data_IF_068688202403
#
_entry.id   IF_068688202403
#
_cell.length_a   1.000
_cell.length_b   1.000
_cell.length_c   1.000
_cell.angle_alpha   90.00
_cell.angle_beta   90.00
_cell.angle_gamma   90.00
#
_symmetry.space_group_name_H-M   'P 1'
#
loop_
_entity.id
_entity.type
_entity.pdbx_description
1 polymer ?
#
# COMPACT_ATOMS: atom_id res chain seq x y z
N UNK A 1 -29.48 -10.06 -10.81
CA UNK A 1 -28.11 -10.73 -10.09
C UNK A 1 -27.41 -9.49 -10.08
N UNK A 2 -27.00 -9.79 -8.39
CA UNK A 2 -26.74 -8.42 -7.74
C UNK A 2 -25.10 -8.77 -7.85
N UNK A 3 -24.30 -7.78 -8.97
CA UNK A 3 -23.31 -7.83 -9.17
C UNK A 3 -22.38 -7.16 -7.68
N UNK A 4 -22.42 -7.99 -7.08
CA UNK A 4 -22.23 -7.60 -5.65
C UNK A 4 -20.06 -7.05 -5.82
N UNK A 5 -20.52 -5.55 -5.78
CA UNK A 5 -19.06 -5.29 -6.46
C UNK A 5 -17.97 -5.69 -5.23
N UNK A 6 -17.02 -6.53 -5.54
CA UNK A 6 -15.70 -7.21 -5.55
C UNK A 6 -14.60 -6.63 -4.90
N UNK A 7 -13.53 -6.35 -4.19
CA UNK A 7 -12.86 -6.21 -3.76
C UNK A 7 -11.34 -7.26 -3.63
N UNK A 8 -10.52 -6.39 -4.77
CA UNK A 8 -9.54 -7.07 -5.35
C UNK A 8 -8.72 -7.28 -4.15
N UNK A 9 -7.82 -8.22 -3.24
CA UNK A 9 -7.05 -8.06 -2.50
C UNK A 9 -5.61 -8.94 -2.40
N UNK A 10 -4.53 -8.25 -2.90
CA UNK A 10 -2.83 -8.43 -2.83
C UNK A 10 -2.70 -9.65 -1.56
N UNK A 11 -2.95 -8.99 -0.40
CA UNK A 11 -2.49 -9.66 1.16
C UNK A 11 -3.34 -9.28 2.15
N UNK A 12 -3.50 -9.96 3.28
CA UNK A 12 -4.68 -9.22 4.46
C UNK A 12 -3.00 -9.59 5.58
N UNK A 13 -2.68 -8.58 5.86
CA UNK A 13 -1.47 -9.20 6.95
C UNK A 13 -2.54 -8.79 8.65
N UNK A 14 -1.97 -9.51 9.93
CA UNK A 14 -2.58 -9.32 10.86
C UNK A 14 -1.45 -9.25 11.80
N UNK A 15 -1.93 -8.14 13.17
CA UNK A 15 -1.29 -7.48 14.01
C UNK A 15 -0.19 -6.67 13.28
N UNK A 16 -0.22 -5.96 12.60
CA UNK A 16 0.16 -4.65 12.21
C UNK A 16 0.52 -3.68 13.46
N UNK A 17 1.47 -3.10 13.37
CA UNK A 17 1.66 -2.13 14.37
C UNK A 17 2.66 -0.81 14.43
N UNK A 18 2.33 -0.83 12.91
CA UNK A 18 3.10 0.11 11.79
C UNK A 18 2.16 0.89 10.91
N UNK A 19 1.29 0.54 10.96
CA UNK A 19 -0.27 0.67 9.65
C UNK A 19 -0.93 1.95 10.61
N UNK A 20 -0.74 2.71 11.35
CA UNK A 20 -1.65 3.46 12.27
C UNK A 20 -1.83 3.20 13.95
N UNK A 21 -2.28 3.75 14.88
CA UNK A 21 -2.31 3.51 16.44
C UNK A 21 -3.45 1.88 16.44
N UNK A 22 -2.74 1.24 17.28
CA UNK A 22 -2.93 -0.16 18.16
C UNK A 22 -2.74 -1.13 17.44
N UNK A 23 -3.19 -1.95 17.29
CA UNK A 23 -3.00 -3.62 16.91
C UNK A 23 -4.29 -3.40 15.77
N UNK A 24 -3.47 -3.61 14.41
CA UNK A 24 -4.70 -3.67 13.35
C UNK A 24 -4.37 -4.59 12.33
N UNK A 25 -5.27 -5.08 11.57
CA UNK A 25 -5.76 -5.70 10.65
C UNK A 25 -5.45 -5.01 9.21
N UNK A 26 -4.52 -5.15 8.60
CA UNK A 26 -3.89 -4.21 7.31
C UNK A 26 -4.27 -5.16 6.11
N UNK A 27 -5.24 -4.84 5.00
CA UNK A 27 -5.72 -5.48 4.08
C UNK A 27 -5.23 -4.44 2.95
N UNK A 28 -4.22 -5.37 1.83
CA UNK A 28 -4.06 -4.79 1.11
C UNK A 28 -4.21 -4.70 -0.71
N UNK A 29 -4.57 -4.24 -1.13
CA UNK A 29 -5.50 -3.79 -2.39
C UNK A 29 -4.57 -3.80 -3.55
N UNK A 30 -5.15 -4.32 -4.97
CA UNK A 30 -4.28 -4.15 -6.04
C UNK A 30 -4.71 -3.03 -6.22
N UNK A 31 -4.26 -2.51 -7.55
CA UNK A 31 -4.53 -1.47 -8.41
C UNK A 31 -3.69 0.27 -7.83
N UNK A 32 -2.70 0.52 -8.07
CA UNK A 32 -1.97 1.93 -7.65
C UNK A 32 -2.07 2.85 -8.91
N UNK A 33 -1.81 3.73 -8.81
CA UNK A 33 -1.69 5.01 -10.16
C UNK A 33 -0.52 5.35 -10.16
N UNK A 34 0.61 5.33 -9.12
CA UNK A 34 1.77 5.77 -8.62
C UNK A 34 2.72 4.85 -9.55
N UNK A 35 3.93 4.94 -10.14
CA UNK A 35 4.82 4.37 -10.30
C UNK A 35 6.22 4.45 -9.37
N UNK A 36 6.16 4.41 -8.55
CA UNK A 36 7.83 5.04 -7.06
C UNK A 36 8.36 3.66 -7.44
N UNK A 37 9.80 4.47 -7.84
CA UNK A 37 10.61 3.11 -8.05
C UNK A 37 11.37 2.99 -7.11
N UNK A 38 10.82 3.22 -5.48
CA UNK A 38 11.23 2.87 -4.26
C UNK A 38 9.86 1.94 -3.75
N UNK A 39 8.88 1.35 -4.97
CA UNK A 39 7.57 0.81 -4.45
C UNK A 39 8.44 -0.59 -3.98
N UNK A 40 8.19 -1.13 -2.68
CA UNK A 40 8.75 -2.37 -1.71
C UNK A 40 6.97 -3.42 -2.21
N UNK A 41 6.11 -3.35 -2.60
CA UNK A 41 5.08 -3.93 -2.97
C UNK A 41 4.37 -3.74 -4.81
N UNK A 42 5.67 -4.06 -5.39
CA UNK A 42 5.30 -3.68 -7.12
C UNK A 42 4.08 -4.56 -7.49
N UNK A 43 3.68 -5.85 -6.73
CA UNK A 43 2.86 -6.74 -7.21
C UNK A 43 1.77 -6.24 -7.09
N UNK A 44 1.06 -4.83 -6.14
CA UNK A 44 -0.63 -4.29 -6.27
C UNK A 44 -0.67 -3.37 -7.04
N UNK A 45 0.59 -2.97 -7.86
CA UNK A 45 0.52 -1.92 -8.97
C UNK A 45 -0.60 -1.94 -10.29
N UNK A 46 -0.72 -3.17 -10.57
CA UNK A 46 -1.49 -4.19 -11.30
C UNK A 46 -3.25 -3.75 -10.53
N UNK A 47 -4.12 -3.82 -11.33
CA UNK A 47 -5.55 -3.95 -11.05
C UNK A 47 -5.85 -5.28 -10.98
N UNK A 48 -5.46 -5.98 -12.17
CA UNK A 48 -5.41 -7.51 -12.55
C UNK A 48 -4.91 -8.17 -11.41
N UNK A 49 -5.79 -9.84 -11.17
CA UNK A 49 -4.97 -10.69 -10.46
C UNK A 49 -3.69 -11.44 -11.13
N UNK A 50 -2.65 -12.00 -10.45
CA UNK A 50 -1.15 -12.23 -10.96
C UNK A 50 -0.51 -12.76 -9.90
N UNK A 51 0.03 -14.13 -11.21
CA UNK A 51 0.67 -15.24 -10.61
C UNK A 51 2.21 -14.77 -9.43
N UNK A 52 1.80 -14.51 -8.26
CA UNK A 52 3.81 -14.58 -7.71
C UNK A 52 4.20 -15.92 -7.67
N UNK A 53 5.31 -16.02 -8.12
CA UNK A 53 6.49 -17.23 -7.73
C UNK A 53 7.66 -16.77 -6.68
N UNK A 54 7.37 -17.86 -5.77
CA UNK A 54 8.71 -17.99 -4.55
C UNK A 54 9.28 -19.13 -5.19
N UNK A 55 10.86 -18.51 -5.40
CA UNK A 55 12.00 -19.44 -6.29
C UNK A 55 12.44 -20.49 -5.03
N UNK A 56 13.00 -19.77 -3.29
CA UNK A 56 13.33 -20.47 -2.40
C UNK A 56 12.28 -21.22 -1.69
N UNK A 57 10.25 -21.42 -2.37
CA UNK A 57 9.77 -22.18 -1.89
C UNK A 57 9.65 -23.83 -2.73
N UNK A 58 10.37 -23.65 -3.93
CA UNK A 58 9.98 -24.49 -4.76
C UNK A 58 10.84 -25.81 -4.71
N UNK A 59 10.22 -26.91 -5.16
CA UNK A 59 10.84 -28.73 -5.29
C UNK A 59 11.14 -28.89 -6.13
N UNK A 60 10.78 -28.11 -7.49
CA UNK A 60 10.78 -28.91 -8.64
C UNK A 60 9.96 -30.15 -9.20
N UNK A 61 9.07 -30.20 -8.27
CA UNK A 61 7.93 -31.62 -8.49
C UNK A 61 7.42 -31.46 -9.70
N UNK A 62 7.65 -30.41 -10.60
CA UNK A 62 6.77 -30.37 -11.90
C UNK A 62 5.28 -30.57 -11.93
N UNK A 63 4.43 -30.48 -10.82
CA UNK A 63 3.20 -30.30 -11.09
C UNK A 63 2.61 -29.37 -11.26
N UNK A 64 3.15 -27.57 -11.64
CA UNK A 64 2.73 -26.51 -11.73
C UNK A 64 2.68 -26.88 -13.25
N UNK A 65 3.96 -27.50 -14.14
CA UNK A 65 4.14 -27.54 -15.45
C UNK A 65 3.52 -28.74 -16.15
N UNK A 66 2.81 -30.05 -15.53
CA UNK A 66 2.11 -30.74 -15.93
C UNK A 66 0.39 -30.07 -16.32
N UNK A 67 0.03 -29.39 -15.37
CA UNK A 67 -0.95 -28.61 -15.56
C UNK A 67 -1.49 -27.18 -16.14
N UNK A 68 -0.32 -26.80 -16.46
CA UNK A 68 -0.64 -25.30 -17.15
C UNK A 68 -0.28 -25.61 -18.94
N UNK A 69 -1.48 -25.21 -19.21
CA UNK A 69 -2.18 -25.46 -20.91
C UNK A 69 -1.66 -24.76 -21.65
N UNK A 70 -1.02 -23.43 -21.36
CA UNK A 70 -0.27 -22.39 -22.22
C UNK A 70 1.48 -22.71 -21.84
N UNK A 71 2.08 -23.98 -21.35
CA UNK A 71 3.32 -24.10 -21.19
C UNK A 71 4.64 -23.19 -21.00
N UNK A 72 3.61 -22.24 -19.65
CA UNK A 72 4.31 -21.15 -19.05
C UNK A 72 5.44 -21.31 -17.82
N UNK A 73 4.90 -22.41 -17.32
CA UNK A 73 6.35 -22.78 -16.77
C UNK A 73 6.81 -23.92 -17.41
N UNK A 74 8.41 -23.64 -17.29
CA UNK A 74 10.03 -24.54 -17.35
C UNK A 74 10.80 -24.93 -16.04
N UNK A 75 10.31 -26.18 -15.71
CA UNK A 75 10.82 -27.25 -14.87
C UNK A 75 12.12 -27.75 -14.95
N UNK A 76 13.24 -27.46 -14.93
CA UNK A 76 14.67 -27.97 -15.04
C UNK A 76 15.26 -27.70 -13.94
N UNK A 77 16.50 -27.67 -14.48
CA UNK A 77 17.36 -27.25 -12.92
C UNK A 77 17.66 -26.10 -12.36
N UNK A 78 16.73 -24.98 -12.80
CA UNK A 78 16.11 -24.22 -12.40
C UNK A 78 14.15 -24.30 -12.88
N UNK A 79 13.52 -23.19 -12.10
CA UNK A 79 11.74 -22.99 -12.39
C UNK A 79 11.67 -21.80 -12.90
N UNK A 80 11.38 -21.97 -13.80
CA UNK A 80 11.28 -20.45 -14.77
C UNK A 80 9.70 -20.41 -15.47
N UNK A 81 8.96 -19.16 -15.36
CA UNK A 81 8.19 -19.37 -15.69
C UNK A 81 7.99 -18.02 -16.88
N UNK A 82 7.87 -18.10 -18.03
CA UNK A 82 6.94 -17.33 -19.29
C UNK A 82 6.39 -16.19 -19.13
N UNK A 83 6.10 -15.69 -18.12
CA UNK A 83 5.26 -14.45 -17.84
C UNK A 83 4.37 -14.19 -19.08
N UNK A 84 4.47 -13.92 -20.06
CA UNK A 84 4.04 -13.46 -21.06
C UNK A 84 3.09 -14.82 -22.19
N UNK A 85 3.32 -16.00 -21.39
CA UNK A 85 2.56 -17.17 -21.73
C UNK A 85 1.61 -17.21 -20.83
N UNK A 86 1.95 -16.51 -19.81
CA UNK A 86 1.05 -17.06 -18.35
C UNK A 86 -0.56 -16.59 -18.75
N UNK A 87 -1.82 -16.97 -18.87
CA UNK A 87 -3.45 -16.34 -19.22
C UNK A 87 -3.36 -16.20 -17.69
N UNK A 88 -3.31 -16.29 -16.63
CA UNK A 88 -3.36 -16.23 -15.06
C UNK A 88 -4.94 -17.19 -14.75
N UNK A 89 -4.84 -18.10 -15.02
CA UNK A 89 -6.01 -19.28 -15.19
C UNK A 89 -5.72 -19.80 -13.55
N UNK A 90 -4.33 -19.48 -12.81
CA UNK A 90 -4.17 -20.06 -11.86
C UNK A 90 -4.18 -21.65 -11.03
N UNK A 91 -4.43 -22.28 -12.66
CA UNK A 91 -4.31 -24.10 -12.05
C UNK A 91 -3.03 -24.55 -11.60
N UNK A 92 -1.71 -23.62 -11.69
CA UNK A 92 -1.17 -24.59 -11.25
C UNK A 92 -0.84 -24.10 -9.51
N UNK A 93 -1.32 -22.95 -9.26
CA UNK A 93 -1.56 -22.41 -7.98
C UNK A 93 -2.21 -23.96 -6.90
N UNK A 94 -3.40 -24.56 -7.32
CA UNK A 94 -4.03 -25.36 -7.08
C UNK A 94 -3.27 -26.90 -6.75
N UNK A 95 -2.48 -26.83 -7.75
CA UNK A 95 -1.74 -28.00 -7.95
C UNK A 95 -0.12 -28.06 -7.17
N UNK A 96 0.20 -26.55 -6.55
CA UNK A 96 1.57 -26.62 -6.12
C UNK A 96 1.59 -26.77 -4.81
N UNK A 97 2.20 -28.09 -4.19
CA UNK A 97 1.91 -28.46 -2.65
C UNK A 97 3.26 -27.26 -1.66
N UNK A 98 4.09 -27.15 -2.12
CA UNK A 98 4.66 -25.85 -1.20
C UNK A 98 4.20 -24.42 -1.07
N UNK A 99 3.04 -23.93 -1.77
CA UNK A 99 3.13 -22.60 -2.28
C UNK A 99 4.06 -22.02 -2.62
N UNK A 100 4.79 -22.64 -3.85
CA UNK A 100 5.85 -21.57 -4.79
C UNK A 100 5.52 -20.98 -5.62
N UNK A 101 3.96 -21.23 -5.97
CA UNK A 101 3.14 -20.58 -7.00
C UNK A 101 1.64 -20.01 -6.11
N UNK A 102 1.28 -18.59 -6.26
CA UNK A 102 0.37 -18.31 -5.09
C UNK A 102 -0.15 -16.97 -6.05
N UNK A 103 -1.41 -17.05 -5.59
CA UNK A 103 -2.35 -15.48 -6.50
C UNK A 103 -1.99 -14.20 -6.09
N UNK A 104 -1.97 -13.23 -6.54
CA UNK A 104 -1.68 -12.11 -5.87
C UNK A 104 -3.12 -11.26 -6.58
N UNK A 105 -4.23 -10.92 -5.52
CA UNK A 105 -5.21 -10.18 -6.29
C UNK A 105 -6.20 -11.04 -6.10
N UNK A 106 -6.81 -11.71 -5.00
CA UNK A 106 -7.63 -12.23 -4.37
C UNK A 106 -9.49 -11.30 -5.04
N UNK A 107 -10.10 -12.03 -5.21
CA UNK A 107 -11.62 -11.21 -5.26
C UNK A 107 -12.38 -11.60 -4.37
N UNK A 108 -12.58 -10.45 -3.06
CA UNK A 108 -13.18 -10.90 -1.70
C UNK A 108 -14.78 -9.98 -2.14
N UNK A 109 -15.81 -10.22 -1.60
CA UNK A 109 -16.76 -9.75 -1.00
C UNK A 109 -16.91 -8.86 -0.18
N UNK A 110 -17.84 -7.80 0.38
CA UNK A 110 -17.64 -7.23 1.61
C UNK A 110 -17.67 -8.04 2.28
N UNK A 111 -18.51 -8.99 2.50
CA UNK A 111 -19.21 -10.26 4.02
C UNK A 111 -17.80 -10.75 3.98
N UNK A 112 -17.23 -11.15 2.77
CA UNK A 112 -15.82 -11.84 2.88
C UNK A 112 -14.85 -11.25 3.38
N UNK A 113 -14.87 -10.22 3.61
CA UNK A 113 -13.69 -9.32 4.07
C UNK A 113 -13.89 -8.95 5.37
N UNK A 114 -15.17 -8.55 5.61
CA UNK A 114 -15.66 -8.26 6.79
C UNK A 114 -15.36 -9.60 8.03
N UNK A 115 -15.34 -10.69 7.54
CA UNK A 115 -15.20 -11.82 7.75
C UNK A 115 -13.88 -12.52 8.57
N UNK A 116 -12.99 -11.97 7.72
CA UNK A 116 -11.39 -11.86 8.05
C UNK A 116 -11.08 -10.71 8.90
N UNK A 117 -11.51 -9.27 8.78
CA UNK A 117 -11.36 -8.46 10.01
C UNK A 117 -12.10 -8.48 11.21
N UNK A 118 -12.72 -9.37 11.63
CA UNK A 118 -13.73 -9.53 12.31
C UNK A 118 -12.78 -10.75 13.30
N UNK A 119 -12.05 -11.63 12.84
CA UNK A 119 -11.13 -12.24 13.84
C UNK A 119 -9.94 -11.85 14.44
N UNK A 120 -10.03 -10.73 14.15
CA UNK A 120 -9.14 -9.87 15.12
C UNK A 120 -9.30 -9.08 16.15
N UNK A 121 -10.84 -9.19 15.93
CA UNK A 121 -11.16 -7.79 16.65
C UNK A 121 -11.26 -7.68 18.21
N UNK A 122 -11.02 -8.96 18.52
CA UNK A 122 -10.89 -9.33 19.98
C UNK A 122 -9.11 -8.90 20.67
N UNK A 123 -8.42 -8.18 19.77
CA UNK A 123 -6.82 -8.07 19.48
C UNK A 123 -6.79 -6.30 19.36
N UNK A 124 -7.70 -5.60 18.49
CA UNK A 124 -7.63 -3.82 18.90
C UNK A 124 -7.67 -2.84 19.67
N UNK A 125 -8.23 -3.56 20.61
CA UNK A 125 -8.28 -3.15 22.51
C UNK A 125 -9.01 -1.55 21.65
N UNK A 126 -7.95 -0.33 22.50
CA UNK A 126 -9.31 0.58 22.31
C UNK A 126 -8.57 1.55 21.03
N UNK A 127 -7.69 1.39 20.51
CA UNK A 127 -6.84 2.38 19.89
C UNK A 127 -6.80 1.58 18.33
N UNK A 128 -6.86 -0.02 18.03
CA UNK A 128 -6.82 -0.48 16.96
C UNK A 128 -7.52 -0.47 16.42
N UNK A 129 -7.68 -1.69 15.10
CA UNK A 129 -8.56 -1.72 14.17
C UNK A 129 -8.27 -1.93 12.66
N UNK A 130 -8.86 -1.41 11.35
CA UNK A 130 -8.68 -2.13 10.67
C UNK A 130 -7.80 -0.48 9.86
N UNK A 131 -6.52 -1.31 9.14
CA UNK A 131 -6.09 -0.72 7.53
C UNK A 131 -6.25 -0.68 6.84
N UNK A 132 -7.07 -0.01 5.70
CA UNK A 132 -6.80 -0.08 4.20
C UNK A 132 -5.59 0.53 3.50
N UNK A 133 -4.87 -0.45 2.45
CA UNK A 133 -3.95 -0.34 1.91
C UNK A 133 -3.34 -0.99 0.91
N UNK A 134 -2.42 -1.28 0.31
CA UNK A 134 -1.63 -1.52 -0.62
C UNK A 134 -1.46 -1.19 -1.73
N UNK A 135 -1.56 -0.94 -2.79
CA UNK A 135 -1.59 0.09 -4.05
C UNK A 135 -1.68 1.22 -3.76
N UNK A 136 -3.00 1.67 -3.92
CA UNK A 136 -4.05 2.93 -3.51
C UNK A 136 -5.71 2.32 -3.54
N UNK A 137 -6.05 2.39 -2.11
CA UNK A 137 -7.27 1.68 -1.64
C UNK A 137 -8.40 2.36 -2.87
N UNK A 138 -8.33 3.97 -2.54
CA UNK A 138 -9.06 4.38 -3.84
C UNK A 138 -9.44 3.59 -5.07
N UNK A 139 -8.49 3.25 -5.52
CA UNK A 139 -8.95 2.23 -7.13
C UNK A 139 -9.78 1.29 -6.65
N UNK A 140 -10.16 0.84 -5.53
CA UNK A 140 -11.60 -0.03 -5.66
C UNK A 140 -12.65 0.19 -6.06
N UNK A 141 -12.45 1.99 -6.04
CA UNK A 141 -13.92 2.84 -5.93
C UNK A 141 -14.90 2.56 -4.99
N UNK A 142 -16.12 2.43 -5.36
CA UNK A 142 -17.37 2.34 -4.52
C UNK A 142 -17.68 1.47 -3.34
N UNK A 143 -16.70 0.17 -3.83
CA UNK A 143 -16.81 -1.05 -2.86
C UNK A 143 -15.56 -0.25 -1.77
N UNK A 144 -14.77 0.04 -2.01
CA UNK A 144 -13.98 0.59 -0.76
C UNK A 144 -15.01 1.25 0.97
N UNK A 145 -16.34 2.32 0.32
CA UNK A 145 -16.77 3.13 0.72
C UNK A 145 -18.01 1.88 1.12
N UNK A 146 -18.29 1.34 0.71
CA UNK A 146 -18.97 0.05 1.19
C UNK A 146 -18.25 -0.37 2.27
N UNK A 147 -17.08 -1.14 2.10
CA UNK A 147 -16.36 -1.69 2.87
C UNK A 147 -15.86 -0.94 4.34
N UNK A 148 -15.47 0.32 4.07
CA UNK A 148 -15.70 1.82 5.14
C UNK A 148 -16.25 1.49 6.47
N UNK A 149 -18.34 1.75 5.54
CA UNK A 149 -19.16 1.78 6.12
C UNK A 149 -19.90 0.34 6.77
N UNK A 150 -19.20 -0.76 6.24
CA UNK A 150 -19.30 -1.88 7.36
C UNK A 150 -18.33 -1.88 8.04
N UNK A 151 -17.39 -1.34 8.22
CA UNK A 151 -16.56 -1.48 9.42
C UNK A 151 -17.09 -0.29 10.51
N UNK A 152 -17.27 1.10 10.32
CA UNK A 152 -18.19 1.52 10.86
C UNK A 152 -19.28 0.80 11.58
N UNK A 153 -20.35 0.08 10.61
CA UNK A 153 -21.33 -0.11 11.44
C UNK A 153 -21.45 -1.28 12.49
N UNK A 154 -19.99 -1.58 12.77
CA UNK A 154 -19.85 -3.06 13.45
C UNK A 154 -18.58 -2.09 14.62
N UNK A 155 -18.97 -0.70 14.85
CA UNK A 155 -17.81 0.08 15.84
C UNK A 155 -16.00 -0.28 15.95
N UNK A 156 -15.42 -0.71 14.39
CA UNK A 156 -14.39 -1.03 14.25
C UNK A 156 -14.07 0.26 13.80
N UNK A 157 -12.52 1.03 14.37
CA UNK A 157 -11.98 1.95 14.13
C UNK A 157 -11.27 1.68 12.60
N UNK A 158 -10.98 2.60 12.12
CA UNK A 158 -10.49 2.49 10.30
C UNK A 158 -9.63 3.54 10.19
N UNK A 159 -8.15 3.07 9.40
CA UNK A 159 -7.47 3.96 9.03
C UNK A 159 -7.32 3.53 7.36
N UNK A 160 -7.19 5.13 6.69
CA UNK A 160 -6.88 4.53 5.04
C UNK A 160 -5.14 4.98 5.21
N UNK A 161 -4.88 4.27 4.25
CA UNK A 161 -3.15 4.68 3.94
C UNK A 161 -3.52 4.86 2.19
N UNK A 162 -3.35 6.17 1.51
CA UNK A 162 -3.41 6.52 0.49
C UNK A 162 -2.42 7.16 -0.10
N UNK A 163 -2.05 7.24 -1.03
CA UNK A 163 -0.96 8.10 -2.14
C UNK A 163 -1.90 9.46 -2.41
N UNK A 164 -3.49 9.61 -2.28
CA UNK A 164 -4.15 10.87 -2.74
C UNK A 164 -4.46 11.38 -4.09
N UNK A 165 -3.41 10.52 -4.69
CA UNK A 165 -3.87 10.27 -6.24
C UNK A 165 -5.11 10.00 -6.99
N UNK A 166 -6.32 10.04 -6.39
CA UNK A 166 -7.63 9.96 -7.12
C UNK A 166 -8.37 10.87 -7.06
N UNK A 167 -9.71 9.91 -7.39
CA UNK A 167 -11.15 11.10 -7.45
C UNK A 167 -11.31 11.27 -6.36
N UNK A 168 -11.81 12.72 -6.10
CA UNK A 168 -12.02 13.67 -5.09
C UNK A 168 -13.38 13.26 -4.27
N UNK A 169 -14.64 12.79 -4.98
CA UNK A 169 -15.44 12.52 -4.89
C UNK A 169 -15.83 10.46 -3.98
N UNK A 170 -14.27 10.34 -4.39
CA UNK A 170 -14.87 9.15 -3.90
C UNK A 170 -13.74 9.42 -2.15
N UNK A 171 -12.75 9.90 -2.04
CA UNK A 171 -12.18 10.56 -0.64
C UNK A 171 -13.68 11.22 0.22
N UNK A 172 -14.10 12.15 -0.60
CA UNK A 172 -15.14 13.30 0.16
C UNK A 172 -16.25 12.15 0.73
N UNK A 173 -16.73 10.94 0.00
CA UNK A 173 -17.94 9.54 0.12
C UNK A 173 -16.87 8.93 1.34
N UNK A 174 -15.67 8.91 1.55
CA UNK A 174 -14.72 8.41 2.93
C UNK A 174 -14.69 8.76 4.23
N UNK A 175 -14.28 10.24 4.00
CA UNK A 175 -14.12 10.87 5.23
C UNK A 175 -14.76 10.46 6.36
N UNK A 176 -16.11 10.60 6.32
CA UNK A 176 -16.99 10.54 7.69
C UNK A 176 -16.87 8.77 8.12
N UNK A 177 -16.34 8.09 7.51
CA UNK A 177 -15.92 6.56 7.96
C UNK A 177 -14.28 6.07 7.85
N UNK A 178 -13.52 7.21 7.75
CA UNK A 178 -12.36 7.05 8.25
C UNK A 178 -11.78 7.98 9.64
N UNK A 179 -11.05 7.13 10.40
CA UNK A 179 -10.72 7.89 11.60
C UNK A 179 -9.33 8.67 11.14
N UNK A 180 -8.64 8.07 11.02
CA UNK A 180 -7.52 8.17 10.27
C UNK A 180 -6.99 7.98 8.85
N UNK A 181 -6.79 8.97 7.91
CA UNK A 181 -6.02 9.27 6.60
C UNK A 181 -4.39 8.95 7.06
N UNK A 182 -3.74 7.96 6.96
CA UNK A 182 -2.41 7.95 6.20
C UNK A 182 -1.87 8.61 5.15
N UNK A 183 -1.84 9.56 5.01
CA UNK A 183 -2.10 10.24 3.64
C UNK A 183 -0.10 10.68 3.27
N UNK A 184 0.42 9.51 1.93
CA UNK A 184 1.38 9.81 1.70
C UNK A 184 2.10 11.09 1.02
N UNK A 185 2.67 11.76 1.37
CA UNK A 185 3.59 13.26 1.26
C UNK A 185 5.26 12.50 0.37
N UNK A 186 5.02 11.95 -0.86
CA UNK A 186 6.65 11.38 -1.48
C UNK A 186 7.54 12.05 -1.81
N UNK A 187 7.18 13.60 -1.93
CA UNK A 187 7.77 14.95 -2.51
C UNK A 187 7.33 16.27 -2.48
N UNK A 188 7.96 16.84 -1.86
CA UNK A 188 7.25 18.20 -2.21
C UNK A 188 7.73 19.18 -3.03
N UNK A 189 8.83 18.44 -4.09
CA UNK A 189 8.99 19.30 -5.33
C UNK A 189 8.29 18.31 -6.62
N UNK A 190 7.30 19.09 -7.15
CA UNK A 190 6.62 18.31 -8.14
C UNK A 190 6.97 17.80 -9.50
N UNK A 191 7.99 18.20 -9.90
CA UNK A 191 9.07 17.50 -11.08
C UNK A 191 9.89 16.10 -10.24
N UNK A 192 10.59 16.08 -9.70
CA UNK A 192 10.82 15.09 -8.76
C UNK A 192 10.48 14.28 -8.24
N UNK A 193 9.10 14.83 -7.85
CA UNK A 193 7.75 13.82 -7.39
C UNK A 193 6.92 13.44 -8.74
N UNK A 194 7.29 13.86 -9.79
CA UNK A 194 6.63 13.37 -11.28
C UNK A 194 8.31 11.95 -11.86
N UNK A 195 9.05 12.67 -11.23
CA UNK A 195 10.87 11.64 -12.08
C UNK A 195 10.39 10.57 -11.59
N UNK A 196 10.16 10.54 -9.81
CA UNK A 196 10.39 9.29 -9.40
C UNK A 196 9.02 8.37 -9.23
N UNK A 197 7.76 9.00 -9.25
CA UNK A 197 6.66 8.77 -9.10
C UNK A 197 5.76 8.43 -10.26
N UNK A 198 5.96 8.75 -11.15
CA UNK A 198 5.23 8.52 -12.55
C UNK A 198 4.07 10.21 -12.92
N UNK A 199 3.96 10.79 -11.67
CA UNK A 199 2.68 11.99 -11.54
C UNK A 199 3.42 12.88 -11.04
N UNK A 200 2.43 14.26 -10.76
CA UNK A 200 2.57 15.44 -10.64
C UNK A 200 1.78 15.18 -8.90
N UNK A 201 2.33 15.53 -7.57
CA UNK A 201 1.83 15.64 -6.34
C UNK A 201 0.81 16.82 -6.86
N UNK A 202 0.40 17.35 -7.40
CA UNK A 202 -0.49 18.66 -7.58
C UNK A 202 -2.14 18.50 -7.20
N UNK A 203 -2.52 16.60 -7.64
CA UNK A 203 -3.91 16.28 -7.46
C UNK A 203 -3.88 15.63 -5.79
N UNK A 204 -2.41 15.23 -5.87
CA UNK A 204 -2.88 14.76 -4.06
C UNK A 204 -2.42 16.08 -3.20
N UNK A 205 -2.24 16.89 -3.37
CA UNK A 205 -2.14 17.93 -2.55
C UNK A 205 -3.23 18.56 -2.54
N UNK A 206 -4.16 18.79 -3.94
CA UNK A 206 -5.44 19.41 -3.88
C UNK A 206 -6.50 18.55 -3.03
N UNK A 207 -6.34 17.56 -3.38
CA UNK A 207 -7.39 16.55 -2.48
C UNK A 207 -6.99 16.41 -0.88
N UNK A 208 -5.57 16.42 -0.57
CA UNK A 208 -5.07 16.47 0.69
C UNK A 208 -5.85 18.15 1.40
N UNK A 209 -6.05 19.14 1.18
CA UNK A 209 -6.62 20.56 1.19
C UNK A 209 -8.10 20.18 1.07
N UNK A 210 -8.39 19.88 0.07
CA UNK A 210 -9.79 19.89 0.05
C UNK A 210 -10.51 18.79 1.26
N UNK A 211 -10.08 17.39 1.27
CA UNK A 211 -10.11 16.61 2.37
C UNK A 211 -10.26 17.23 3.87
N UNK A 212 -9.03 17.79 4.24
CA UNK A 212 -8.54 18.82 5.37
C UNK A 212 -9.75 19.87 5.69
N UNK A 213 -10.42 20.81 4.68
CA UNK A 213 -11.74 21.42 4.53
C UNK A 213 -12.70 20.69 5.14
N UNK A 214 -13.19 19.33 4.75
CA UNK A 214 -14.02 18.51 5.24
C UNK A 214 -13.87 18.09 6.72
N UNK A 215 -12.33 18.31 7.79
CA UNK A 215 -12.60 17.71 8.43
C UNK A 215 -11.79 16.39 8.63
N UNK A 216 -11.53 16.01 7.27
CA UNK A 216 -10.75 14.73 7.40
C UNK A 216 -9.41 14.96 8.28
N UNK A 217 -9.23 13.88 9.10
CA UNK A 217 -7.59 13.42 10.09
C UNK A 217 -7.10 12.86 9.26
N UNK A 218 -5.77 13.47 9.26
CA UNK A 218 -4.58 12.76 8.57
C UNK A 218 -3.70 13.03 9.25
N UNK A 219 -2.12 12.21 8.96
CA UNK A 219 -1.17 12.23 9.49
C UNK A 219 -0.79 11.71 8.37
N UNK A 220 0.51 12.94 7.66
CA UNK A 220 1.19 12.86 6.66
C UNK A 220 2.21 11.68 7.13
N UNK A 221 2.31 11.11 6.18
CA UNK A 221 3.26 9.62 5.84
C UNK A 221 4.67 10.15 4.71
N UNK A 222 5.66 10.51 4.99
CA UNK A 222 6.87 10.92 4.38
C UNK A 222 7.87 10.25 4.25
N UNK A 223 8.40 9.44 3.22
CA UNK A 223 9.12 8.59 3.26
C UNK A 223 10.29 9.35 2.45
N UNK A 224 11.71 8.64 3.30
CA UNK A 224 12.99 9.57 3.01
C UNK A 224 13.54 8.68 2.17
N UNK A 225 13.91 9.42 1.21
CA UNK A 225 15.27 8.71 0.64
C UNK A 225 16.55 9.20 0.65
N UNK A 226 17.93 8.70 0.54
CA UNK A 226 18.63 9.35 0.50
C UNK A 226 18.84 9.47 -0.97
N UNK A 227 19.46 10.81 -1.41
CA UNK A 227 19.99 11.63 -2.61
C UNK A 227 18.80 11.82 -3.38
N UNK A 228 17.71 11.60 -2.93
CA UNK A 228 16.07 12.37 -3.17
C UNK A 228 15.55 13.36 -2.51
N UNK A 229 15.07 13.37 -1.78
CA UNK A 229 14.16 14.58 -1.03
C UNK A 229 14.87 14.52 0.68
N UNK A 230 15.71 14.08 1.05
CA UNK A 230 16.50 14.11 2.31
C UNK A 230 17.22 15.65 2.34
N UNK A 231 16.54 16.62 2.29
CA UNK A 231 17.45 17.77 2.14
C UNK A 231 16.04 18.61 3.29
N UNK A 232 16.65 20.06 3.15
CA UNK A 232 16.03 21.10 4.53
C UNK A 232 14.99 21.91 3.95
N UNK A 233 14.96 21.94 2.55
CA UNK A 233 14.10 22.27 1.94
C UNK A 233 13.31 21.42 1.34
N UNK A 234 13.07 20.32 1.71
CA UNK A 234 11.89 19.27 1.28
C UNK A 234 10.90 18.94 3.05
N UNK A 235 12.08 18.87 4.00
CA UNK A 235 11.56 18.99 5.52
C UNK A 235 11.02 20.60 5.66
N UNK A 236 11.40 21.19 5.26
CA UNK A 236 10.68 22.40 5.71
C UNK A 236 9.78 22.78 4.83
N UNK A 237 9.28 22.41 3.69
CA UNK A 237 7.70 22.18 2.80
C UNK A 237 6.99 21.43 3.39
N UNK A 238 7.37 20.15 4.27
CA UNK A 238 6.73 19.41 5.21
C UNK A 238 6.30 19.72 6.23
N UNK A 239 6.71 20.65 6.83
CA UNK A 239 6.73 21.29 8.16
C UNK A 239 5.72 22.47 8.18
N UNK A 240 5.69 23.41 6.80
CA UNK A 240 4.95 24.18 6.62
C UNK A 240 3.26 23.67 5.69
N UNK A 241 3.86 22.51 4.93
CA UNK A 241 2.23 21.64 4.75
C UNK A 241 1.22 21.52 5.99
N UNK A 242 2.06 20.61 6.82
CA UNK A 242 1.41 20.14 8.03
C UNK A 242 0.83 20.89 9.18
N UNK A 243 1.51 22.62 9.05
CA UNK A 243 0.86 23.81 10.07
C UNK A 243 -0.15 23.82 8.88
N UNK A 244 -0.40 24.42 7.91
CA UNK A 244 -1.57 24.77 7.04
C UNK A 244 -2.87 24.45 7.07
N UNK A 245 -2.37 22.82 7.51
CA UNK A 245 -3.86 21.89 7.42
C UNK A 245 -4.47 21.77 8.97
N UNK A 246 -5.64 21.90 8.85
CA UNK A 246 -6.37 22.18 10.41
C UNK A 246 -6.36 20.97 11.12
N UNK A 247 -6.87 20.14 10.42
CA UNK A 247 -6.89 18.47 10.92
C UNK A 247 -5.38 17.74 11.06
N UNK A 248 -4.89 17.85 10.57
CA UNK A 248 -3.47 17.10 10.71
C UNK A 248 -3.28 16.82 12.15
N UNK A 249 -2.79 15.39 12.03
CA UNK A 249 -2.56 15.28 13.48
C UNK A 249 -0.98 15.13 13.80
N UNK A 250 -0.36 15.33 12.91
CA UNK A 250 1.51 15.44 12.61
C UNK A 250 1.85 14.82 11.58
N UNK A 251 3.22 14.34 11.50
CA UNK A 251 3.93 13.55 10.66
C UNK A 251 4.48 12.72 10.66
N UNK A 252 4.71 11.57 10.35
CA UNK A 252 5.20 10.40 10.19
C UNK A 252 6.44 9.97 9.30
N UNK A 253 7.72 10.07 9.90
CA UNK A 253 9.09 9.69 8.59
C UNK A 253 9.21 8.44 8.42
N UNK A 254 8.97 7.96 7.24
CA UNK A 254 9.33 6.50 6.99
C UNK A 254 10.62 6.25 6.41
N UNK A 255 11.60 5.79 7.03
CA UNK A 255 12.51 6.06 6.21
C UNK A 255 12.72 4.55 5.11
N UNK A 256 13.10 4.52 4.27
CA UNK A 256 13.41 3.61 3.04
C UNK A 256 14.47 2.81 3.66
N UNK A 257 13.89 1.72 3.23
CA UNK A 257 14.56 0.32 3.24
C UNK A 257 14.86 -0.91 2.47
N UNK A 258 16.31 -1.30 2.23
CA UNK A 258 16.01 -1.79 0.99
C UNK A 258 16.17 -3.62 1.47
N UNK A 259 15.82 -3.66 2.64
CA UNK A 259 16.00 -5.09 3.50
C UNK A 259 14.46 -5.95 2.66
N UNK A 260 14.80 -7.15 2.56
CA UNK A 260 13.85 -8.58 2.06
C UNK A 260 13.80 -7.72 0.22
N UNK A 261 14.60 -6.78 -0.03
CA UNK A 261 14.37 -6.00 -1.90
C UNK A 261 13.19 -6.28 -2.12
N UNK A 262 12.68 -5.95 -3.50
CA UNK A 262 11.37 -5.74 -3.65
C UNK A 262 10.97 -6.91 -4.13
N UNK A 263 9.45 -6.87 -4.05
CA UNK A 263 8.52 -8.55 -4.56
C UNK A 263 8.76 -8.10 -5.41
N UNK A 264 9.34 -7.64 -6.44
CA UNK A 264 9.65 -7.45 -7.88
C UNK A 264 10.22 -8.82 -8.70
N UNK A 265 11.18 -9.53 -8.12
CA UNK A 265 11.53 -11.36 -8.35
C UNK A 265 9.72 -11.89 -8.44
N UNK A 266 9.23 -11.68 -6.93
CA UNK A 266 7.66 -12.67 -7.17
C UNK A 266 6.85 -12.43 -8.55
N UNK A 267 7.04 -11.49 -9.37
CA UNK A 267 6.58 -11.24 -10.57
C UNK A 267 7.12 -11.40 -11.31
N UNK A 268 8.36 -11.61 -11.34
CA UNK A 268 9.12 -11.69 -12.37
C UNK A 268 10.03 -10.47 -13.28
N UNK A 269 9.89 -9.68 -12.13
CA UNK A 269 10.99 -8.39 -12.59
C UNK A 269 11.93 -8.29 -11.96
N UNK A 270 13.05 -7.68 -12.53
CA UNK A 270 14.27 -7.21 -12.08
C UNK A 270 14.12 -6.45 -10.41
N UNK A 271 15.10 -7.04 -8.88
CA UNK A 271 14.86 -6.52 -7.82
C UNK A 271 15.07 -4.52 -8.13
N UNK A 272 14.74 -3.57 -7.83
CA UNK A 272 15.20 -2.65 -8.07
C UNK A 272 15.26 -2.14 -6.62
N UNK A 273 15.88 -2.49 -5.55
CA UNK A 273 16.14 -1.94 -4.29
C UNK A 273 17.41 -1.62 -4.08
N UNK A 274 17.42 -0.68 -3.84
CA UNK A 274 18.80 0.84 -3.75
C UNK A 274 19.02 0.93 -2.54
N UNK A 275 20.51 0.17 -1.77
CA UNK A 275 20.91 0.84 -0.81
C UNK A 275 21.68 1.87 -0.12
N UNK A 276 22.11 3.04 -1.37
CA UNK A 276 22.22 3.66 -1.69
C UNK A 276 21.50 5.15 -1.12
N UNK A 277 19.89 4.29 -1.20
CA UNK A 277 18.84 4.90 -0.87
C UNK A 277 18.03 4.97 0.13
N UNK A 278 19.15 4.33 1.31
CA UNK A 278 18.50 4.10 2.65
C UNK A 278 19.39 5.72 3.66
N UNK A 279 18.30 6.18 4.03
CA UNK A 279 18.93 7.72 4.54
C UNK A 279 19.42 7.58 6.01
N UNK A 280 20.44 8.50 6.17
CA UNK A 280 21.41 7.97 7.86
C UNK A 280 20.34 8.60 8.66
N UNK A 281 21.04 7.65 10.01
CA UNK A 281 20.08 8.54 11.60
C UNK A 281 20.19 9.75 11.44
N UNK A 282 21.34 10.52 10.72
CA UNK A 282 21.30 11.91 10.91
C UNK A 282 20.39 12.53 9.93
N UNK A 283 19.91 12.18 9.09
CA UNK A 283 18.90 12.79 8.09
C UNK A 283 17.68 12.64 8.73
N UNK A 284 17.38 11.27 8.87
CA UNK A 284 16.25 11.59 9.84
C UNK A 284 15.77 12.04 10.92
N UNK A 285 16.90 12.45 11.78
CA UNK A 285 16.81 13.48 12.70
C UNK A 285 16.68 15.16 12.71
N UNK A 286 17.51 15.25 11.62
CA UNK A 286 17.34 16.43 10.48
C UNK A 286 16.05 16.66 10.10
N UNK A 287 15.65 15.53 9.41
CA UNK A 287 13.68 15.85 9.44
C UNK A 287 13.14 15.85 10.22
N UNK A 288 13.58 15.23 11.69
CA UNK A 288 12.08 15.54 12.28
C UNK A 288 12.59 16.67 13.26
N UNK A 289 13.80 17.23 13.32
CA UNK A 289 14.28 18.77 13.98
C UNK A 289 13.48 19.75 13.39
N UNK A 290 13.64 19.65 12.09
CA UNK A 290 13.30 20.80 11.43
C UNK A 290 11.55 20.55 10.96
N UNK A 291 10.96 19.57 11.27
CA UNK A 291 9.70 19.86 11.21
C UNK A 291 9.25 20.10 12.87
N UNK A 292 9.51 19.55 13.72
CA UNK A 292 9.45 20.36 15.15
C UNK A 292 9.45 21.60 15.41
N UNK A 293 10.62 22.28 14.90
CA UNK A 293 10.40 23.73 14.84
C UNK A 293 9.23 24.81 14.13
N UNK A 294 8.44 24.27 13.06
CA UNK A 294 6.86 24.45 12.34
C UNK A 294 5.98 24.30 13.46
N UNK A 295 6.37 23.84 15.17
CA UNK A 295 5.23 23.27 16.02
C UNK A 295 4.61 22.12 15.25
N UNK A 296 4.88 21.03 15.16
CA UNK A 296 3.82 20.38 14.43
C UNK A 296 4.66 19.01 15.29
N UNK A 297 3.50 17.58 15.53
CA UNK A 297 3.95 17.00 16.78
C UNK A 297 4.36 15.80 14.76
N UNK A 298 5.50 15.28 15.23
CA UNK A 298 6.29 14.05 14.58
C UNK A 298 5.99 12.73 15.91
N UNK A 299 5.52 11.78 15.36
CA UNK A 299 5.33 10.55 15.76
C UNK A 299 6.78 9.58 15.68
#
# INVERSE_FOLDING_TARGET
MNTSKRLKVAEIQRFCMHDGDGIRTTVFFKGCPLNCKWCHNPETKESKSQLLFYKNKCMGCKACEAVCQNNAHSVGIEHAILREKCSACFECVKNCPTKAVEICGIDYSIEELIKQIEKDVAFYGNNGGVTLSGGEPFSQGQSLIELLKACKKREINTAVETCGYANFELIKSAIRYVDTFLYDIKDTNEIRHQEYTGVSNKLILDNLFCADTMGAKTRLRCILINGINTTIEHYSRIGKLAQQLKNCQGVEFVPYHAYAGTKASFIGKEDNGNKEWIPSDEQIEEAKRVVKSYNVKVF
#
